data_IF_426493802638
#
_entry.id   IF_426493802638
#
_cell.length_a   1.000
_cell.length_b   1.000
_cell.length_c   1.000
_cell.angle_alpha   90.00
_cell.angle_beta   90.00
_cell.angle_gamma   90.00
#
_symmetry.space_group_name_H-M   'P 1'
#
loop_
_entity.id
_entity.type
_entity.pdbx_description
1 polymer ?
#
# COMPACT_ATOMS: atom_id res chain seq x y z
N UNK A 1 3.76 -6.21 -15.99
CA UNK A 1 2.01 -5.77 -15.62
C UNK A 1 1.87 -4.32 -15.75
N UNK A 2 0.82 -3.85 -16.46
CA UNK A 2 0.60 -2.65 -16.30
C UNK A 2 -0.18 -2.58 -14.95
N UNK A 3 0.40 -1.15 -14.27
CA UNK A 3 -0.62 -0.81 -13.27
C UNK A 3 -1.82 0.08 -13.38
N UNK A 4 -2.81 -0.75 -12.92
CA UNK A 4 -4.29 -0.13 -13.50
C UNK A 4 -4.26 1.21 -12.38
N UNK A 5 -3.76 2.60 -13.30
CA UNK A 5 -3.68 3.84 -12.37
C UNK A 5 -4.80 4.26 -12.25
N UNK A 6 -6.28 3.52 -11.88
CA UNK A 6 -7.13 4.00 -11.74
C UNK A 6 -7.96 3.73 -10.45
N UNK A 7 -7.00 2.41 -10.32
CA UNK A 7 -6.79 2.01 -8.64
C UNK A 7 -6.49 2.69 -7.34
N UNK A 8 -6.88 1.86 -6.04
CA UNK A 8 -6.77 2.75 -4.89
C UNK A 8 -5.42 1.80 -4.57
N UNK A 9 -4.47 2.75 -4.40
CA UNK A 9 -3.26 2.59 -3.73
C UNK A 9 -2.58 2.89 -2.39
N UNK A 10 -2.90 1.77 -1.62
CA UNK A 10 -2.83 1.71 0.21
C UNK A 10 -0.98 2.07 0.30
N UNK A 11 -0.94 3.01 0.89
CA UNK A 11 0.67 3.49 1.12
C UNK A 11 1.14 3.11 2.57
N UNK A 12 2.28 2.13 3.16
CA UNK A 12 2.48 1.94 3.66
C UNK A 12 4.26 2.27 4.20
N UNK A 13 4.21 3.28 5.26
CA UNK A 13 5.12 3.87 5.23
C UNK A 13 6.16 2.87 6.72
N UNK A 14 5.70 2.10 7.30
CA UNK A 14 6.23 1.06 8.27
C UNK A 14 6.91 2.69 8.97
N UNK A 15 6.33 3.38 9.60
CA UNK A 15 6.50 4.15 10.88
C UNK A 15 7.33 5.28 10.28
N UNK A 16 8.30 5.29 8.24
CA UNK A 16 8.55 6.35 8.31
C UNK A 16 7.98 7.45 7.75
N UNK A 17 7.23 8.11 8.58
CA UNK A 17 6.11 9.61 7.62
C UNK A 17 7.32 10.35 7.18
N UNK A 18 8.63 10.50 7.77
CA UNK A 18 9.58 11.17 6.79
C UNK A 18 9.96 10.87 5.01
N UNK A 19 9.16 10.09 4.97
CA UNK A 19 9.56 9.66 3.43
C UNK A 19 8.30 9.00 3.17
N UNK A 20 7.62 9.79 3.57
CA UNK A 20 5.71 9.86 2.92
C UNK A 20 5.99 10.71 1.72
N UNK A 21 6.03 12.04 1.56
CA UNK A 21 5.99 13.26 0.81
C UNK A 21 7.26 12.53 -0.70
N UNK A 22 7.96 11.92 -0.47
CA UNK A 22 9.17 11.13 -1.29
C UNK A 22 8.39 10.13 -2.09
N UNK A 23 7.73 9.32 -1.42
CA UNK A 23 7.03 8.16 -1.58
C UNK A 23 5.47 8.49 -2.78
N UNK A 24 4.90 9.05 -2.34
CA UNK A 24 3.61 9.94 -2.97
C UNK A 24 4.28 10.20 -4.32
N UNK A 25 5.61 10.85 -4.31
CA UNK A 25 6.16 11.91 -5.70
C UNK A 25 6.41 10.40 -6.56
N UNK A 26 6.93 9.59 -5.98
CA UNK A 26 7.08 8.45 -6.39
C UNK A 26 6.54 7.50 -7.54
N UNK A 27 5.41 7.53 -6.92
CA UNK A 27 3.82 7.14 -6.92
C UNK A 27 3.17 7.91 -8.29
N UNK A 28 2.97 8.96 -7.74
CA UNK A 28 2.83 10.28 -9.07
C UNK A 28 3.49 9.97 -10.41
N UNK A 29 5.01 10.29 -10.32
CA UNK A 29 5.76 9.51 -11.26
C UNK A 29 5.43 8.64 -12.30
N UNK A 30 4.60 7.73 -11.66
CA UNK A 30 4.22 6.27 -12.47
C UNK A 30 2.61 6.52 -12.52
N UNK A 31 1.92 7.95 -12.46
CA UNK A 31 1.04 7.98 -13.18
C UNK A 31 -0.42 8.29 -12.04
N UNK A 32 -0.07 7.56 -10.85
CA UNK A 32 -0.87 7.48 -9.69
C UNK A 32 -1.45 8.65 -9.54
N UNK A 33 -2.66 9.00 -9.21
CA UNK A 33 -3.36 10.28 -9.03
C UNK A 33 -3.39 10.66 -7.32
N UNK A 34 -2.79 11.79 -7.10
CA UNK A 34 -2.79 11.85 -4.82
C UNK A 34 -3.93 11.54 -4.84
N UNK A 35 -5.60 11.40 -4.80
CA UNK A 35 -6.56 11.17 -5.06
C UNK A 35 -7.00 9.34 -4.68
N UNK A 36 -6.17 9.14 -5.27
CA UNK A 36 -6.00 7.03 -5.28
C UNK A 36 -5.10 6.61 -3.75
N UNK A 37 -4.06 8.09 -3.41
CA UNK A 37 -3.01 7.18 -2.84
C UNK A 37 -3.65 7.41 -1.37
N UNK A 38 -3.82 6.42 -0.81
CA UNK A 38 -4.88 6.14 0.91
C UNK A 38 -3.09 5.98 1.57
N UNK A 39 -3.16 6.70 2.33
CA UNK A 39 -2.54 6.16 3.84
C UNK A 39 -3.10 4.85 4.61
N UNK A 40 -2.19 3.66 4.12
CA UNK A 40 -2.84 2.21 4.92
C UNK A 40 -2.98 2.24 6.50
N UNK A 41 -4.38 1.99 6.60
CA UNK A 41 -4.52 2.14 8.06
C UNK A 41 -5.28 0.30 8.53
N UNK A 42 -4.31 -0.21 9.86
CA UNK A 42 -4.82 -1.38 10.26
C UNK A 42 -6.42 -1.92 10.40
N UNK A 43 -7.29 -1.00 10.46
CA UNK A 43 -8.62 -1.38 10.48
C UNK A 43 -9.42 -1.24 9.22
N UNK A 44 -9.04 -0.76 8.28
CA UNK A 44 -9.47 -0.86 6.85
C UNK A 44 -8.14 -1.19 5.65
N UNK A 45 -8.79 -2.29 4.93
CA UNK A 45 -8.25 -2.94 3.87
C UNK A 45 -8.63 -1.93 2.77
N UNK A 46 -7.70 -2.38 1.46
CA UNK A 46 -8.81 -2.08 -0.18
C UNK A 46 -9.58 -3.13 -0.13
N UNK A 47 -9.97 -3.13 -1.87
CA UNK A 47 -10.52 -4.15 -2.42
C UNK A 47 -9.99 -5.22 -3.21
N UNK A 48 -10.31 -5.98 -3.96
CA UNK A 48 -9.42 -6.83 -4.61
C UNK A 48 -9.38 -5.90 -6.04
N UNK A 49 -8.17 -5.89 -6.41
CA UNK A 49 -7.58 -5.24 -7.74
C UNK A 49 -6.90 -3.80 -7.29
N UNK A 50 -7.09 -3.37 -5.94
CA UNK A 50 -6.14 -2.60 -5.44
C UNK A 50 -4.99 -2.87 -5.41
N UNK A 51 -3.99 -1.62 -4.95
CA UNK A 51 -2.67 -1.91 -5.15
C UNK A 51 -2.01 -1.27 -3.62
N UNK A 52 -1.07 -2.40 -2.53
CA UNK A 52 -0.38 -2.09 -1.83
C UNK A 52 0.88 -1.39 -2.17
N UNK A 53 1.08 -0.53 -1.84
CA UNK A 53 2.73 0.19 -2.12
C UNK A 53 3.48 0.55 -0.62
N UNK A 54 4.33 -0.32 -0.48
CA UNK A 54 4.90 -0.75 0.33
C UNK A 54 6.65 -0.19 0.85
N UNK A 55 6.97 0.74 1.50
CA UNK A 55 8.08 1.25 1.50
C UNK A 55 8.94 0.22 2.02
N UNK A 56 9.58 -0.32 1.13
CA UNK A 56 10.91 -1.54 1.52
C UNK A 56 12.61 -1.17 0.98
N UNK A 57 13.60 -1.76 1.60
CA UNK A 57 13.91 -2.60 2.55
C UNK A 57 13.79 -1.35 4.28
N UNK A 58 13.23 -1.83 5.13
CA UNK A 58 13.09 -1.33 6.59
C UNK A 58 14.18 -1.70 6.97
N UNK A 59 15.18 -1.26 8.24
CA UNK A 59 14.28 0.54 8.57
C UNK A 59 14.64 1.06 7.63
N UNK A 60 15.56 0.92 6.61
CA UNK A 60 15.75 2.17 6.00
C UNK A 60 15.26 1.77 4.16
N UNK A 61 14.39 1.79 3.81
CA UNK A 61 13.72 2.01 2.85
C UNK A 61 14.03 2.60 2.25
N UNK A 62 14.45 1.75 0.42
CA UNK A 62 15.14 2.95 -0.59
C UNK A 62 14.00 2.97 -1.68
N UNK A 63 13.19 1.93 -1.52
CA UNK A 63 12.51 1.65 -2.74
C UNK A 63 10.95 1.37 -1.97
N UNK A 64 9.88 1.55 -3.44
CA UNK A 64 8.39 1.01 -3.56
C UNK A 64 8.04 -0.24 -3.94
N UNK A 65 7.70 -1.41 -3.07
CA UNK A 65 7.18 -2.11 -3.52
C UNK A 65 5.85 -2.53 -3.82
N UNK A 66 5.33 -2.66 -5.17
CA UNK A 66 3.69 -2.25 -4.98
C UNK A 66 3.33 -3.99 -5.54
N UNK A 67 2.01 -4.20 -4.78
CA UNK A 67 1.38 -5.34 -5.03
C UNK A 67 0.23 -5.31 -4.96
N UNK A 68 -0.49 -6.87 -6.31
CA UNK A 68 -1.69 -6.14 -6.16
C UNK A 68 -3.25 -6.83 -5.05
N UNK A 69 -3.81 -6.07 -5.04
CA UNK A 69 -4.47 -7.02 -3.67
C UNK A 69 -4.97 -8.12 -5.27
N UNK A 70 -5.22 -9.53 -4.60
CA UNK A 70 -5.88 -10.82 -4.85
C UNK A 70 -7.19 -11.20 -4.34
N UNK A 71 -6.89 -11.26 -2.97
CA UNK A 71 -7.80 -11.76 -2.23
C UNK A 71 -8.25 -11.43 -0.92
N UNK A 72 -9.34 -10.89 -0.24
CA UNK A 72 -9.24 -10.51 1.35
C UNK A 72 -10.25 -11.66 2.30
N UNK A 73 -9.16 -12.13 2.65
CA UNK A 73 -10.00 -13.18 3.73
C UNK A 73 -10.52 -12.28 5.11
N UNK A 74 -11.72 -12.61 5.75
CA UNK A 74 -11.95 -12.08 7.34
C UNK A 74 -11.18 -12.86 8.19
N UNK A 75 -10.58 -11.93 8.91
CA UNK A 75 -9.49 -12.30 10.26
C UNK A 75 -9.70 -11.28 11.21
N UNK A 76 -9.19 -11.91 12.36
CA UNK A 76 -9.33 -10.97 13.45
C UNK A 76 -8.36 -10.02 13.13
N UNK A 77 -8.24 -9.04 13.37
CA UNK A 77 -7.16 -7.93 13.20
C UNK A 77 -5.87 -7.89 14.45
N UNK A 78 -4.86 -8.03 14.19
CA UNK A 78 -3.95 -8.21 14.98
C UNK A 78 -2.84 -7.18 14.91
N UNK A 79 -1.86 -7.05 15.89
CA UNK A 79 -1.11 -5.80 15.95
C UNK A 79 -0.95 -4.79 14.92
N UNK A 80 -0.08 -4.17 14.41
CA UNK A 80 0.20 -3.21 13.46
C UNK A 80 -0.10 -3.51 12.31
N UNK A 81 0.19 -4.73 11.95
CA UNK A 81 -0.89 -5.71 10.45
C UNK A 81 -2.19 -5.10 10.20
N UNK A 82 -3.26 -5.12 11.71
CA UNK A 82 -4.50 -5.52 11.77
C UNK A 82 -5.57 -6.48 10.47
N UNK A 83 -6.11 -6.05 10.11
CA UNK A 83 -7.24 -6.59 8.55
C UNK A 83 -6.01 -6.96 7.43
N UNK A 84 -5.16 -6.45 7.63
CA UNK A 84 -3.90 -6.63 6.00
C UNK A 84 -3.32 -8.10 6.31
N UNK A 85 -3.75 -8.72 7.28
CA UNK A 85 -2.93 -10.05 8.20
C UNK A 85 -4.17 -11.16 6.63
N UNK A 86 -4.90 -10.41 6.48
CA UNK A 86 -5.67 -11.42 5.50
C UNK A 86 -6.27 -10.78 3.74
N UNK A 87 -5.61 -9.96 3.80
CA UNK A 87 -4.79 -9.98 2.19
C UNK A 87 -3.86 -10.51 2.05
N UNK A 88 -4.43 -11.47 0.71
CA UNK A 88 -3.38 -11.97 -0.65
C UNK A 88 -2.73 -11.03 -1.28
N UNK A 89 -1.43 -10.93 -2.14
CA UNK A 89 -1.17 -10.28 -2.73
C UNK A 89 -0.38 -11.12 -3.82
N UNK A 90 0.17 -9.91 -5.15
CA UNK A 90 1.15 -11.06 -5.85
C UNK A 90 1.48 -9.45 -6.66
#
# INVERSE_FOLDING_TARGET
>A
MDIDTSRAVYLFTHGRFDLREKAVTALKSSGITTEKIIDASPNKTGDVGDYMAMLWMPPNPDHIKMQCITSIKPVVPEGMIGLWKGVEKE
#
